data_IF_163664081488
#
_entry.id   IF_163664081488
#
_cell.length_a   1.000
_cell.length_b   1.000
_cell.length_c   1.000
_cell.angle_alpha   90.00
_cell.angle_beta   90.00
_cell.angle_gamma   90.00
#
_symmetry.space_group_name_H-M   'P 1'
#
loop_
_entity.id
_entity.type
_entity.pdbx_description
1 polymer ?
#
# COMPACT_ATOMS: atom_id res chain seq x y z
N UNK A 1 5.30 12.24 46.78
CA UNK A 1 4.36 12.27 45.73
C UNK A 1 4.92 11.36 44.50
N UNK A 2 4.70 10.35 44.25
CA UNK A 2 5.45 9.81 43.26
C UNK A 2 4.51 10.16 41.68
N UNK A 3 4.38 10.48 40.70
CA UNK A 3 3.89 11.11 39.67
C UNK A 3 4.73 11.22 38.25
N UNK A 4 5.73 11.30 38.10
CA UNK A 4 6.37 11.40 36.47
C UNK A 4 5.92 10.24 35.31
N UNK A 5 5.60 9.09 35.51
CA UNK A 5 5.15 7.87 34.71
C UNK A 5 4.19 8.00 33.61
N UNK A 6 3.56 9.21 33.51
CA UNK A 6 2.40 9.42 31.85
C UNK A 6 3.53 9.86 31.17
N UNK A 7 4.61 10.91 31.33
CA UNK A 7 5.27 11.60 30.71
C UNK A 7 6.41 10.68 29.68
N UNK A 8 6.76 9.64 30.71
CA UNK A 8 7.74 8.21 30.03
C UNK A 8 7.14 7.68 28.97
N UNK A 9 5.88 6.67 29.33
CA UNK A 9 5.47 5.84 28.56
C UNK A 9 4.77 6.62 27.33
N UNK A 10 4.28 8.34 27.05
CA UNK A 10 3.78 8.71 26.01
C UNK A 10 5.31 8.78 24.85
N UNK A 11 6.12 9.16 25.73
CA UNK A 11 7.68 9.57 24.95
C UNK A 11 8.20 8.10 24.19
N UNK A 12 7.64 6.96 25.20
CA UNK A 12 8.56 5.46 24.67
C UNK A 12 7.30 4.65 23.67
N UNK A 13 6.17 5.56 23.57
CA UNK A 13 4.78 5.57 22.56
C UNK A 13 5.66 6.02 21.82
N UNK A 14 5.35 7.18 21.16
CA UNK A 14 5.92 7.81 19.93
C UNK A 14 6.70 7.86 19.42
N UNK A 15 7.99 7.15 20.46
CA UNK A 15 9.51 6.65 19.87
C UNK A 15 9.34 5.35 18.91
N UNK A 16 8.22 4.49 19.32
CA UNK A 16 7.63 3.49 18.49
C UNK A 16 6.86 3.77 17.78
N UNK A 17 6.14 4.93 17.37
CA UNK A 17 5.53 5.34 16.42
C UNK A 17 6.06 5.73 15.09
N UNK A 18 7.48 6.73 15.50
CA UNK A 18 8.21 6.84 14.45
C UNK A 18 9.15 5.84 13.85
N UNK A 19 9.51 5.18 14.74
CA UNK A 19 9.98 3.53 14.27
C UNK A 19 9.26 3.24 13.11
N UNK A 20 7.64 2.94 13.42
CA UNK A 20 6.70 2.63 12.51
C UNK A 20 6.73 3.05 11.20
N UNK A 21 7.05 4.75 11.86
CA UNK A 21 6.62 5.06 10.08
C UNK A 21 7.80 5.23 9.26
N UNK A 22 9.02 5.22 9.85
CA UNK A 22 10.46 5.05 9.06
C UNK A 22 10.50 3.39 8.81
N UNK A 23 9.52 2.78 9.05
CA UNK A 23 10.02 1.45 8.57
C UNK A 23 8.89 1.24 7.26
N UNK A 24 7.75 1.85 7.63
CA UNK A 24 6.62 2.24 6.09
C UNK A 24 7.24 2.97 5.47
N UNK A 25 7.92 3.89 5.55
CA UNK A 25 8.19 4.66 4.61
C UNK A 25 9.43 4.06 4.20
N UNK A 26 10.27 3.24 4.36
CA UNK A 26 10.94 2.92 3.22
C UNK A 26 10.56 1.30 3.09
N UNK A 27 9.69 0.73 3.60
CA UNK A 27 8.95 -0.81 3.28
C UNK A 27 8.03 -0.05 2.38
N UNK A 28 7.48 0.66 1.90
CA UNK A 28 6.31 0.61 0.62
C UNK A 28 7.04 0.77 -0.35
N UNK A 29 8.25 1.57 -0.85
CA UNK A 29 8.94 1.85 -2.23
C UNK A 29 9.58 0.44 -2.22
N UNK A 30 10.04 -0.16 -1.17
CA UNK A 30 11.28 -1.21 -1.70
C UNK A 30 9.85 -2.45 -1.93
N UNK A 31 9.07 -2.60 -1.06
CA UNK A 31 7.33 -4.14 -1.44
C UNK A 31 7.37 -3.52 -2.88
N UNK A 32 6.95 -2.46 -3.36
CA UNK A 32 6.78 -2.07 -4.70
C UNK A 32 7.59 -2.44 -5.62
N UNK A 33 8.79 -2.16 -5.86
CA UNK A 33 10.08 -2.54 -6.23
C UNK A 33 10.36 -4.13 -6.02
N UNK A 34 10.55 -4.54 -5.15
CA UNK A 34 10.96 -6.00 -5.21
C UNK A 34 9.90 -7.24 -5.26
N UNK A 35 8.48 -6.46 -5.54
CA UNK A 35 7.54 -7.00 -5.10
C UNK A 35 7.10 -7.43 -6.82
N UNK A 36 7.11 -6.18 -7.54
CA UNK A 36 7.66 -5.97 -9.00
C UNK A 36 8.57 -6.98 -9.89
N UNK A 37 9.84 -6.70 -9.35
CA UNK A 37 11.17 -7.81 -9.48
C UNK A 37 10.64 -9.11 -9.24
N UNK A 38 10.21 -9.53 -8.67
CA UNK A 38 9.93 -10.92 -8.28
C UNK A 38 8.85 -11.58 -9.49
N UNK A 39 7.92 -10.86 -9.39
CA UNK A 39 7.27 -10.97 -10.43
C UNK A 39 7.41 -10.72 -12.08
N UNK A 40 8.56 -10.37 -12.31
CA UNK A 40 8.72 -9.55 -13.77
C UNK A 40 10.58 -9.86 -14.16
N UNK A 41 10.93 -10.01 -13.12
CA UNK A 41 12.63 -10.34 -13.70
C UNK A 41 13.03 -11.74 -12.50
N UNK A 42 14.52 -12.07 -13.52
CA UNK A 42 15.09 -12.91 -13.01
C UNK A 42 15.99 -12.79 -12.40
N UNK A 43 16.15 -11.73 -11.84
CA UNK A 43 17.42 -11.04 -10.87
C UNK A 43 16.97 -11.27 -9.86
N UNK A 44 16.40 -11.36 -9.03
CA UNK A 44 16.22 -12.00 -7.45
C UNK A 44 15.58 -13.51 -7.30
N UNK A 45 15.44 -14.43 -8.78
CA UNK A 45 15.45 -15.67 -8.42
C UNK A 45 16.51 -16.60 -7.48
N UNK A 46 17.96 -15.70 -7.55
CA UNK A 46 18.61 -16.89 -6.72
C UNK A 46 18.12 -16.46 -5.12
N UNK A 47 17.40 -15.71 -5.05
CA UNK A 47 16.88 -15.60 -3.32
C UNK A 47 15.62 -16.25 -3.28
N UNK A 48 14.80 -16.81 -3.78
CA UNK A 48 13.26 -17.33 -4.05
C UNK A 48 12.52 -16.58 -3.78
N UNK A 49 11.57 -16.77 -2.41
CA UNK A 49 10.60 -16.28 -1.73
C UNK A 49 11.00 -15.34 -0.65
N UNK A 50 12.29 -15.11 -0.66
CA UNK A 50 12.56 -14.85 0.61
C UNK A 50 12.53 -12.95 0.31
N UNK A 51 12.76 -12.71 -0.50
CA UNK A 51 12.79 -11.11 -1.06
C UNK A 51 11.51 -10.32 -0.83
N UNK A 52 10.22 -11.09 -1.58
CA UNK A 52 9.06 -10.43 -0.83
C UNK A 52 8.53 -10.77 0.17
N UNK A 53 9.03 -11.80 0.48
CA UNK A 53 8.75 -11.90 2.42
C UNK A 53 9.50 -11.05 3.13
N UNK A 54 10.33 -10.58 2.78
CA UNK A 54 10.91 -9.72 3.67
C UNK A 54 10.26 -7.99 3.46
N UNK A 55 9.93 -7.63 2.88
CA UNK A 55 9.43 -6.26 2.56
C UNK A 55 7.88 -6.08 2.91
N UNK A 56 7.53 -7.12 2.49
CA UNK A 56 6.13 -7.38 3.12
C UNK A 56 6.13 -7.36 4.46
N UNK A 57 6.83 -8.22 5.22
CA UNK A 57 6.87 -8.29 6.53
C UNK A 57 7.44 -6.96 7.80
N UNK A 58 8.43 -6.24 6.70
CA UNK A 58 8.77 -5.40 7.26
C UNK A 58 7.32 -4.14 7.23
N UNK A 59 6.54 -4.25 6.31
CA UNK A 59 4.92 -3.34 6.67
C UNK A 59 4.79 -3.81 7.51
N UNK A 60 4.04 -4.73 8.06
CA UNK A 60 3.77 -5.44 9.01
C UNK A 60 4.29 -5.34 10.32
N UNK A 61 5.95 -5.41 10.51
CA UNK A 61 6.54 -4.88 11.36
C UNK A 61 6.11 -3.62 11.48
N UNK A 62 6.13 -2.64 10.50
CA UNK A 62 5.84 -0.84 10.57
C UNK A 62 4.31 -0.68 11.29
N UNK A 63 3.20 -1.43 10.84
CA UNK A 63 2.20 -1.42 11.50
C UNK A 63 2.10 -1.77 12.85
N UNK A 64 2.42 -2.89 13.63
CA UNK A 64 2.92 -3.61 14.35
C UNK A 64 3.52 -2.50 15.48
N UNK A 65 4.64 -1.83 15.10
CA UNK A 65 5.19 -0.60 15.72
C UNK A 65 3.77 0.43 16.10
N UNK A 66 3.34 0.96 15.15
CA UNK A 66 2.01 1.72 14.89
C UNK A 66 0.85 1.99 16.47
N UNK A 67 0.77 0.36 16.58
CA UNK A 67 -0.34 -0.19 17.50
C UNK A 67 -0.02 0.23 18.90
N UNK A 68 1.22 0.41 19.28
CA UNK A 68 1.52 0.98 20.50
C UNK A 68 1.44 2.40 21.18
N UNK A 69 1.05 2.88 20.24
CA UNK A 69 0.42 4.29 20.40
C UNK A 69 -1.22 4.89 20.74
N UNK A 70 -1.79 4.90 21.33
CA UNK A 70 -3.54 5.46 21.86
C UNK A 70 -3.84 4.47 22.05
N UNK A 71 -3.71 3.06 22.64
CA UNK A 71 -4.47 2.28 22.46
C UNK A 71 -5.41 2.09 23.27
N UNK A 72 -6.59 3.44 23.60
CA UNK A 72 -7.57 3.49 23.55
C UNK A 72 -8.68 4.22 22.97
N UNK A 73 -8.31 4.21 22.09
CA UNK A 73 -8.89 5.11 20.87
C UNK A 73 -9.12 4.13 19.70
N UNK A 74 -10.70 4.11 19.77
CA UNK A 74 -11.23 2.81 18.61
C UNK A 74 -11.22 2.79 17.42
N UNK A 75 -11.39 4.32 17.34
CA UNK A 75 -11.41 4.29 15.59
C UNK A 75 -10.03 4.26 15.36
N UNK A 76 -8.61 4.53 15.90
CA UNK A 76 -7.71 4.37 15.52
C UNK A 76 -6.86 2.70 15.17
N UNK A 77 -7.49 1.96 16.29
CA UNK A 77 -7.43 0.38 16.21
C UNK A 77 -7.91 -0.12 15.00
N UNK A 78 -9.15 0.28 15.06
CA UNK A 78 -10.26 -0.08 14.18
C UNK A 78 -8.85 -0.06 12.72
N UNK A 79 -8.89 1.25 12.37
CA UNK A 79 -7.97 1.58 11.17
C UNK A 79 -6.94 0.54 11.14
N UNK A 80 -6.45 0.56 12.18
CA UNK A 80 -4.69 -0.34 12.63
C UNK A 80 -4.90 -1.60 11.86
N UNK A 81 -6.33 -2.22 12.65
CA UNK A 81 -6.44 -3.81 12.65
C UNK A 81 -6.66 -3.59 10.86
N UNK A 82 -7.24 -3.28 10.54
CA UNK A 82 -7.56 -3.63 8.35
C UNK A 82 -6.95 -3.26 8.02
N UNK A 83 -5.55 -2.33 8.01
CA UNK A 83 -4.16 -2.15 7.75
C UNK A 83 -3.31 -3.19 8.48
N UNK A 84 -3.31 -3.76 8.98
CA UNK A 84 -2.93 -5.03 9.20
C UNK A 84 -2.87 -6.29 8.84
N UNK A 85 -4.63 -6.55 8.60
CA UNK A 85 -4.84 -7.44 8.12
C UNK A 85 -4.59 -7.92 6.92
N UNK A 86 -4.54 -6.57 6.12
CA UNK A 86 -3.92 -6.83 4.53
C UNK A 86 -2.65 -6.44 4.82
N UNK A 87 -1.49 -6.16 5.01
CA UNK A 87 -0.62 -6.35 4.97
C UNK A 87 -0.17 -7.70 5.47
N UNK A 88 -0.89 -8.73 6.26
CA UNK A 88 -0.32 -9.90 6.80
C UNK A 88 -0.96 -10.72 5.55
N UNK A 89 -2.34 -10.46 4.78
CA UNK A 89 -2.78 -10.91 3.73
C UNK A 89 -1.82 -11.06 2.45
N UNK A 90 -0.86 -9.70 2.03
CA UNK A 90 0.11 -9.24 1.17
C UNK A 90 1.08 -10.43 1.40
N UNK A 91 1.63 -10.25 2.84
CA UNK A 91 2.51 -11.10 3.42
C UNK A 91 2.54 -12.71 3.06
N UNK A 92 1.72 -12.81 3.33
CA UNK A 92 0.50 -14.37 2.69
C UNK A 92 1.16 -14.50 1.39
N UNK A 93 0.56 -13.71 1.01
CA UNK A 93 0.28 -13.82 -0.62
C UNK A 93 1.39 -13.50 -1.59
N UNK A 94 3.00 -12.58 -0.48
CA UNK A 94 4.04 -12.52 -1.67
C UNK A 94 4.95 -13.38 -2.40
N UNK A 95 4.81 -14.78 -1.81
CA UNK A 95 5.51 -16.02 -2.11
C UNK A 95 4.96 -16.29 -3.73
N UNK A 96 3.45 -15.91 -4.00
CA UNK A 96 3.28 -16.45 -5.24
C UNK A 96 3.65 -15.72 -6.27
N UNK A 97 4.06 -14.30 -6.06
CA UNK A 97 4.90 -13.47 -7.26
C UNK A 97 5.91 -14.68 -7.75
N UNK A 98 7.05 -15.06 -6.82
CA UNK A 98 8.07 -16.10 -7.05
C UNK A 98 7.57 -17.44 -7.96
N UNK A 99 6.47 -18.03 -7.47
CA UNK A 99 5.69 -18.77 -8.39
C UNK A 99 5.07 -19.03 -9.53
N UNK A 100 4.01 -18.02 -9.55
CA UNK A 100 3.78 -17.59 -10.31
C UNK A 100 4.88 -16.97 -12.47
N UNK A 101 6.30 -15.96 -11.91
CA UNK A 101 6.95 -15.98 -12.65
C UNK A 101 7.46 -17.83 -12.88
N UNK A 102 7.62 -18.68 -12.08
CA UNK A 102 8.44 -19.65 -12.68
C UNK A 102 7.27 -20.47 -13.59
N UNK A 103 5.70 -20.66 -13.22
CA UNK A 103 4.72 -21.41 -14.04
C UNK A 103 3.43 -20.74 -14.18
N UNK A 104 3.85 -19.34 -15.19
CA UNK A 104 2.92 -18.35 -15.27
C UNK A 104 2.10 -19.13 -16.36
N UNK A 105 1.56 -20.27 -16.88
CA UNK A 105 0.34 -21.32 -17.30
C UNK A 105 -0.32 -21.49 -16.08
N UNK A 106 -0.44 -21.45 -15.12
CA UNK A 106 -1.00 -21.61 -14.13
C UNK A 106 -2.17 -20.89 -13.58
N UNK A 107 -3.01 -20.52 -13.76
CA UNK A 107 -4.42 -19.85 -13.37
C UNK A 107 -4.53 -19.76 -12.32
N UNK A 108 -3.96 -20.69 -11.43
CA UNK A 108 -4.49 -20.52 -9.91
C UNK A 108 -3.42 -19.52 -9.38
N UNK A 109 -2.30 -19.80 -9.72
CA UNK A 109 -0.84 -18.97 -9.14
C UNK A 109 -1.22 -17.45 -9.81
N UNK A 110 -1.96 -16.95 -10.93
CA UNK A 110 -2.25 -15.80 -11.47
C UNK A 110 -3.25 -14.43 -10.38
N UNK A 111 -4.37 -16.00 -10.15
CA UNK A 111 -5.13 -15.35 -9.00
C UNK A 111 -4.87 -15.01 -7.81
N UNK A 112 -3.54 -15.77 -7.49
CA UNK A 112 -3.21 -15.37 -6.01
C UNK A 112 -2.45 -13.79 -6.23
N UNK A 113 -1.77 -13.73 -7.66
CA UNK A 113 -1.71 -12.54 -7.73
C UNK A 113 -1.78 -11.36 -7.95
N UNK A 114 -3.04 -11.69 -8.93
CA UNK A 114 -4.48 -10.67 -8.77
C UNK A 114 -4.77 -10.65 -7.53
N UNK A 115 -4.68 -11.34 -6.43
CA UNK A 115 -5.40 -11.04 -5.28
C UNK A 115 -4.39 -10.74 -4.66
N UNK A 116 -3.36 -10.41 -4.96
CA UNK A 116 -1.92 -9.68 -4.02
C UNK A 116 -2.40 -8.52 -4.50
N UNK A 117 -2.33 -7.99 -6.15
CA UNK A 117 -2.84 -6.95 -6.60
C UNK A 117 -3.72 -6.03 -5.94
N UNK A 118 -5.04 -6.77 -5.83
CA UNK A 118 -6.26 -5.57 -5.46
C UNK A 118 -6.03 -5.34 -3.83
N UNK A 119 -5.24 -6.81 -2.88
CA UNK A 119 -5.20 -6.44 -1.34
C UNK A 119 -4.49 -5.03 -1.23
N UNK A 120 -3.07 -4.91 -2.38
CA UNK A 120 -1.93 -4.26 -2.04
C UNK A 120 -2.47 -2.55 -2.39
N UNK A 121 -3.43 -2.49 -3.33
CA UNK A 121 -4.12 -1.26 -3.29
C UNK A 121 -5.23 -1.11 -2.04
N UNK A 122 -5.55 -2.10 -1.50
CA UNK A 122 -6.22 -1.71 -0.26
C UNK A 122 -5.86 -1.79 0.50
N UNK A 123 -4.85 -1.88 1.00
CA UNK A 123 -3.43 -1.42 1.67
C UNK A 123 -3.00 -0.15 1.45
N UNK A 124 -2.87 0.33 0.76
CA UNK A 124 -2.38 1.80 0.31
C UNK A 124 -3.89 2.73 0.94
N UNK A 125 -4.61 2.33 0.80
CA UNK A 125 -5.77 3.08 0.74
C UNK A 125 -6.03 2.77 2.34
N UNK A 126 -5.91 1.58 2.90
CA UNK A 126 -6.05 1.53 4.25
C UNK A 126 -5.17 2.50 5.28
N UNK A 127 -4.22 2.28 4.66
CA UNK A 127 -2.32 3.00 5.31
C UNK A 127 -2.78 4.42 5.10
N UNK A 128 -3.26 5.28 4.11
CA UNK A 128 -3.82 6.48 3.86
C UNK A 128 -4.97 6.91 5.08
N UNK A 129 -5.72 5.91 5.17
CA UNK A 129 -7.00 5.96 6.52
C UNK A 129 -6.10 6.21 7.67
N UNK A 130 -4.72 5.39 8.18
CA UNK A 130 -4.55 5.32 9.65
C UNK A 130 -4.00 6.31 9.57
N UNK A 131 -3.08 7.14 8.65
CA UNK A 131 -2.01 8.44 8.51
C UNK A 131 -3.24 9.25 8.90
N UNK A 132 -4.41 9.47 8.16
CA UNK A 132 -5.59 10.27 8.68
C UNK A 132 -5.98 10.75 9.80
N UNK A 133 -6.19 9.57 10.32
CA UNK A 133 -6.46 9.50 11.78
C UNK A 133 -5.02 9.68 12.66
N UNK A 134 -3.93 9.28 12.43
CA UNK A 134 -2.88 9.62 13.27
C UNK A 134 -2.79 11.67 13.17
N UNK A 135 -3.15 12.14 12.04
CA UNK A 135 -3.08 13.06 11.57
C UNK A 135 -3.92 13.84 12.50
N UNK A 136 -5.34 13.51 12.80
CA UNK A 136 -6.29 14.13 13.37
C UNK A 136 -5.97 13.93 15.30
N UNK A 137 -4.92 13.07 15.41
CA UNK A 137 -4.59 12.94 17.06
C UNK A 137 -3.09 14.09 17.49
N UNK A 138 -2.97 14.95 16.29
CA UNK A 138 -1.80 15.52 16.54
C UNK A 138 -1.98 17.05 16.19
N UNK A 139 -1.25 17.66 17.11
CA UNK A 139 -1.85 19.08 17.27
C UNK A 139 -1.91 19.89 16.28
N UNK A 140 -1.08 19.52 15.17
CA UNK A 140 -0.92 20.35 13.96
C UNK A 140 -1.76 20.57 12.68
N UNK A 141 -2.93 21.43 12.76
CA UNK A 141 -3.80 22.08 12.24
C UNK A 141 -3.34 21.63 10.12
N UNK A 142 -2.48 22.66 9.51
CA UNK A 142 -2.05 22.23 9.00
C UNK A 142 -2.16 20.79 7.99
N UNK A 143 -0.85 19.76 9.00
CA UNK A 143 -0.65 18.29 8.46
C UNK A 143 -2.37 17.96 8.70
N UNK A 144 -3.23 18.14 9.28
CA UNK A 144 -4.87 17.56 9.20
C UNK A 144 -5.61 18.31 7.90
N UNK A 145 -5.00 19.16 7.51
CA UNK A 145 -5.97 19.60 5.97
C UNK A 145 -5.43 18.85 5.07
N UNK A 146 -3.95 18.63 5.06
CA UNK A 146 -2.85 18.18 3.91
C UNK A 146 -3.58 16.65 4.04
N UNK A 147 -3.62 16.11 5.19
CA UNK A 147 -3.31 14.63 4.96
C UNK A 147 -5.46 13.99 4.69
N UNK A 148 -6.06 14.96 4.48
CA UNK A 148 -7.27 14.82 4.48
C UNK A 148 -7.32 15.05 3.14
N UNK A 149 -6.78 15.68 2.36
CA UNK A 149 -6.92 15.98 0.77
C UNK A 149 -6.26 14.72 0.09
N UNK A 150 -4.76 14.62 0.56
CA UNK A 150 -3.81 13.20 0.21
C UNK A 150 -4.67 12.45 0.11
N UNK A 151 -5.45 11.97 0.98
CA UNK A 151 -6.14 10.96 1.06
C UNK A 151 -7.09 10.91 0.35
N UNK A 152 -8.04 11.75 -0.06
CA UNK A 152 -8.86 11.85 -0.93
C UNK A 152 -8.54 12.02 -2.20
N UNK A 153 -7.65 12.45 -2.66
CA UNK A 153 -6.80 12.26 -3.99
C UNK A 153 -6.41 10.91 -4.61
N UNK A 154 -5.69 10.28 -3.31
CA UNK A 154 -4.92 9.14 -3.26
C UNK A 154 -5.81 8.00 -3.47
N UNK A 155 -7.02 8.33 -2.49
CA UNK A 155 -8.52 7.28 -3.20
C UNK A 155 -8.61 7.18 -4.28
N UNK A 156 -9.40 8.28 -5.18
CA UNK A 156 -9.59 8.49 -6.08
C UNK A 156 -8.75 7.69 -7.25
N UNK A 157 -7.13 8.29 -7.07
CA UNK A 157 -6.54 7.58 -8.05
C UNK A 157 -6.35 5.96 -7.62
N UNK A 158 -6.06 5.21 -6.05
CA UNK A 158 -6.43 4.26 -5.96
C UNK A 158 -7.63 3.25 -7.20
N UNK A 159 -8.89 3.84 -7.43
CA UNK A 159 -10.21 3.70 -7.59
C UNK A 159 -9.79 3.29 -9.06
N UNK A 160 -9.68 4.63 -9.71
CA UNK A 160 -8.88 4.88 -10.82
C UNK A 160 -7.78 3.67 -11.69
N UNK A 161 -6.70 3.14 -10.79
CA UNK A 161 -6.20 2.65 -11.07
C UNK A 161 -6.83 0.63 -11.11
N UNK A 162 -7.24 0.75 -9.72
CA UNK A 162 -8.49 -0.82 -9.53
C UNK A 162 -9.12 -0.65 -10.53
N UNK A 163 -9.93 0.03 -11.39
CA UNK A 163 -10.71 0.25 -12.60
C UNK A 163 -9.98 -0.02 -13.78
N UNK A 164 -9.24 0.96 -14.42
CA UNK A 164 -8.25 0.16 -15.36
C UNK A 164 -7.82 -0.85 -14.88
N UNK A 165 -7.22 -1.74 -14.16
CA UNK A 165 -6.71 -2.89 -13.82
C UNK A 165 -7.78 -3.95 -14.14
N UNK A 166 -8.88 -3.67 -13.32
CA UNK A 166 -9.84 -4.50 -13.69
C UNK A 166 -10.60 -4.58 -15.15
N UNK A 167 -10.75 -3.75 -15.79
CA UNK A 167 -10.74 -3.46 -17.42
C UNK A 167 -9.85 -4.26 -17.96
N UNK A 168 -8.85 -4.37 -17.74
CA UNK A 168 -7.16 -4.86 -18.42
C UNK A 168 -7.49 -6.59 -18.06
N UNK A 169 -7.99 -7.13 -17.25
CA UNK A 169 -8.14 -8.00 -16.61
C UNK A 169 -9.14 -8.45 -17.46
N UNK A 170 -10.16 -8.20 -17.22
CA UNK A 170 -11.14 -8.67 -18.21
C UNK A 170 -11.37 -8.71 -19.67
N UNK A 171 -10.56 -7.73 -20.01
CA UNK A 171 -9.63 -8.01 -21.73
C UNK A 171 -8.97 -8.93 -21.46
N UNK A 172 -8.05 -9.39 -20.80
CA UNK A 172 -7.18 -10.76 -21.60
C UNK A 172 -7.86 -11.55 -21.58
N UNK A 173 -8.73 -11.69 -19.99
CA UNK A 173 -9.49 -13.14 -19.98
C UNK A 173 -10.55 -13.45 -20.62
N UNK A 174 -11.00 -12.48 -21.81
CA UNK A 174 -12.19 -12.07 -22.44
C UNK A 174 -11.48 -12.68 -23.86
N UNK A 175 -10.15 -12.39 -23.91
CA UNK A 175 -10.28 -13.03 -25.41
C UNK A 175 -10.40 -14.45 -25.13
N UNK A 176 -10.94 -15.03 -26.29
CA UNK A 176 -11.24 -16.51 -26.59
C UNK A 176 -10.81 -16.81 -27.92
N UNK A 177 -10.04 -18.16 -27.92
CA UNK A 177 -9.85 -18.74 -28.57
C UNK A 177 -11.13 -19.45 -29.10
N UNK A 178 -12.02 -19.49 -28.73
CA UNK A 178 -13.35 -20.22 -28.95
C UNK A 178 -14.93 -19.31 -28.85
N UNK A 179 -15.04 -18.10 -28.76
CA UNK A 179 -16.09 -17.83 -28.86
C UNK A 179 -16.19 -16.21 -28.71
N UNK A 180 -16.52 -15.87 -30.39
CA UNK A 180 -16.05 -14.35 -30.79
C UNK A 180 -17.26 -13.75 -30.98
N UNK A 181 -18.28 -13.95 -29.56
CA UNK A 181 -19.28 -13.10 -29.83
C UNK A 181 -19.67 -12.58 -28.58
N UNK A 182 -19.06 -12.50 -27.23
CA UNK A 182 -19.58 -11.75 -26.34
C UNK A 182 -18.31 -10.66 -25.87
N UNK A 183 -17.30 -10.47 -26.85
CA UNK A 183 -16.54 -9.07 -26.57
C UNK A 183 -17.25 -7.77 -27.98
N UNK A 184 -17.75 -8.71 -28.64
CA UNK A 184 -17.82 -7.42 -29.99
C UNK A 184 -19.22 -6.50 -29.05
N UNK A 185 -19.42 -6.03 -28.11
CA UNK A 185 -20.63 -5.04 -27.45
C UNK A 185 -20.08 -4.45 -26.54
N UNK A 186 -18.85 -4.57 -26.45
CA UNK A 186 -18.24 -3.38 -25.87
C UNK A 186 -18.24 -2.34 -26.37
N UNK A 187 -18.43 -1.02 -26.09
CA UNK A 187 -18.73 0.41 -26.32
C UNK A 187 -17.43 0.71 -27.03
N UNK A 188 -17.69 1.25 -28.46
CA UNK A 188 -16.53 1.74 -29.17
C UNK A 188 -15.03 2.75 -27.91
N UNK A 189 -15.97 3.28 -26.79
CA UNK A 189 -14.80 4.05 -26.08
C UNK A 189 -14.11 3.23 -25.44
N UNK A 190 -14.49 1.88 -24.61
CA UNK A 190 -13.83 0.74 -24.03
C UNK A 190 -12.87 -0.12 -25.15
N UNK A 191 -12.82 0.30 -26.36
CA UNK A 191 -11.88 -0.33 -27.45
C UNK A 191 -10.92 0.86 -27.42
N UNK A 192 -10.73 2.25 -27.68
CA UNK A 192 -9.94 3.51 -27.63
C UNK A 192 -9.33 3.24 -26.13
N UNK A 193 -10.03 2.96 -24.71
CA UNK A 193 -8.98 2.93 -23.12
C UNK A 193 -8.34 1.97 -23.73
N UNK A 194 -8.83 0.91 -24.02
CA UNK A 194 -7.66 -0.45 -24.08
C UNK A 194 -6.58 -0.75 -25.17
N UNK A 195 -6.89 0.70 -26.27
CA UNK A 195 -5.66 0.71 -27.26
C UNK A 195 -4.56 1.72 -26.71
N UNK A 196 -5.21 2.43 -25.83
CA UNK A 196 -4.18 3.59 -24.97
C UNK A 196 -3.47 2.84 -24.17
N UNK A 197 -4.15 1.70 -23.37
CA UNK A 197 -3.64 0.94 -22.74
C UNK A 197 -2.61 0.11 -23.28
N UNK A 198 -2.77 -0.78 -24.18
CA UNK A 198 -1.81 -1.43 -25.43
C UNK A 198 -0.47 -0.87 -25.49
N UNK A 199 -0.90 0.27 -26.31
CA UNK A 199 0.47 1.38 -26.93
C UNK A 199 1.19 1.93 -25.44
N UNK A 200 0.62 1.85 -24.16
CA UNK A 200 1.12 2.46 -22.99
C UNK A 200 1.54 1.54 -21.85
N UNK A 201 1.21 0.10 -22.01
CA UNK A 201 0.53 -0.72 -21.40
C UNK A 201 1.01 -0.69 -19.63
N UNK A 202 3.09 -1.21 -19.78
CA UNK A 202 2.93 -1.33 -18.58
C UNK A 202 3.29 -0.04 -17.53
N UNK A 203 3.67 0.85 -18.18
CA UNK A 203 4.26 2.48 -17.96
C UNK A 203 3.38 2.80 -16.97
N UNK A 204 2.27 3.39 -17.99
CA UNK A 204 0.99 4.01 -17.43
C UNK A 204 0.68 3.20 -16.02
N UNK A 205 0.46 2.28 -16.10
CA UNK A 205 0.17 1.15 -14.70
C UNK A 205 1.17 1.41 -14.00
N UNK A 206 2.09 1.39 -13.71
CA UNK A 206 3.30 1.76 -13.17
C UNK A 206 2.79 3.10 -13.02
N UNK A 207 2.89 4.26 -13.37
CA UNK A 207 2.55 5.49 -13.04
C UNK A 207 1.54 6.23 -12.49
N UNK A 208 0.35 5.31 -12.68
CA UNK A 208 -0.71 5.28 -12.03
C UNK A 208 -0.59 4.74 -10.28
N UNK A 209 0.29 3.63 -10.11
CA UNK A 209 0.53 2.80 -8.97
C UNK A 209 1.64 4.01 -7.98
N UNK A 210 2.80 4.40 -8.98
CA UNK A 210 3.59 5.24 -8.33
C UNK A 210 2.89 6.61 -7.91
N UNK A 211 2.36 6.96 -8.03
CA UNK A 211 1.52 8.10 -7.71
C UNK A 211 1.10 8.45 -6.34
N UNK A 212 0.00 7.14 -6.10
CA UNK A 212 -0.38 6.85 -5.22
C UNK A 212 0.72 6.78 -3.88
N UNK A 213 1.53 5.77 -4.27
CA UNK A 213 2.62 5.39 -3.63
C UNK A 213 3.56 6.54 -2.82
N UNK A 214 3.68 7.46 -3.94
CA UNK A 214 4.59 8.89 -3.74
C UNK A 214 3.98 9.57 -2.62
N UNK A 215 2.90 9.81 -2.68
CA UNK A 215 1.51 10.46 -2.15
C UNK A 215 1.71 10.11 -0.46
N UNK A 216 1.98 8.98 -0.39
CA UNK A 216 1.57 7.77 0.66
C UNK A 216 3.12 8.18 1.53
N UNK A 217 4.12 7.70 0.85
CA UNK A 217 5.28 8.18 1.31
C UNK A 217 5.54 10.15 1.96
N UNK A 218 5.32 10.76 0.88
CA UNK A 218 5.38 12.06 1.31
C UNK A 218 4.00 12.50 2.91
N UNK A 219 3.08 11.89 2.92
CA UNK A 219 2.49 11.77 4.10
C UNK A 219 3.34 10.47 5.57
N UNK A 220 3.54 10.14 5.00
CA UNK A 220 4.73 9.26 6.23
C UNK A 220 5.43 10.14 6.45
N UNK A 221 6.86 10.54 5.60
CA UNK A 221 7.68 11.39 5.83
C UNK A 221 7.01 12.53 6.63
N UNK A 222 5.96 13.56 6.29
CA UNK A 222 5.76 14.67 7.01
C UNK A 222 5.00 14.31 8.48
N UNK A 223 4.22 13.48 8.43
CA UNK A 223 3.68 13.17 10.16
C UNK A 223 4.50 12.66 11.07
N UNK A 224 5.89 11.55 10.31
CA UNK A 224 7.30 11.49 11.60
C UNK A 224 7.85 12.96 11.43
N UNK A 225 8.29 13.84 10.78
CA UNK A 225 8.73 15.03 10.94
C UNK A 225 7.91 15.93 12.22
N UNK A 226 6.53 15.61 11.84
CA UNK A 226 5.67 16.81 12.57
C UNK A 226 5.50 15.89 14.15
N UNK A 227 6.00 14.69 14.31
CA UNK A 227 6.18 14.03 15.53
C UNK A 227 7.33 14.16 15.97
N UNK A 228 8.51 14.41 15.46
CA UNK A 228 9.98 14.70 15.91
C UNK A 228 9.99 15.91 16.41
N UNK A 229 9.26 17.03 15.55
CA UNK A 229 9.32 18.29 16.36
C UNK A 229 8.26 18.38 16.98
N UNK A 230 7.60 17.54 17.76
CA UNK A 230 6.55 17.80 18.76
C UNK A 230 7.09 17.29 20.07
N UNK A 231 8.06 16.20 19.91
CA UNK A 231 9.24 15.58 21.10
C UNK A 231 9.98 16.58 20.80
N UNK A 232 11.06 17.43 20.55
CA UNK A 232 12.09 17.90 20.51
C UNK A 232 11.96 19.67 20.62
N UNK A 233 10.70 19.72 19.73
CA UNK A 233 10.82 21.34 20.30
C UNK A 233 9.58 21.75 21.37
N UNK A 234 9.59 20.55 21.68
CA UNK A 234 8.67 21.52 23.36
C UNK A 234 10.25 21.55 24.83
N UNK A 235 11.09 21.92 24.20
CA UNK A 235 11.87 22.69 25.18
C UNK A 235 12.87 23.81 24.92
N UNK A 236 11.64 25.14 23.93
CA UNK A 236 12.02 26.54 24.53
C UNK A 236 10.64 27.05 24.68
#
# INVERSE_FOLDING_TARGET
>A
MPEPVPRAELLRSLGRLVRGLSALFWGLPLALVVCFHTAKAEALRSFGIVPPLAVTGLLVYGLWQLGDFQKQERVWRNALDCARILALIDFGLSPFLYWWNQVPSNSFYLAMVLLEVVSGLAFLGSLNWVLQRLAAMLPDEALRLETRQFTALNFNLLLVTASCGLLYALYLTGQPDHGAHRVQRLSPWMATVTQVIDRGSNWFLVLLVLCPVALTMALLWKTKEVILDSIFGAQD
#
